data_IF_049850297121
#
_entry.id   IF_049850297121
#
_cell.length_a   1.000
_cell.length_b   1.000
_cell.length_c   1.000
_cell.angle_alpha   90.00
_cell.angle_beta   90.00
_cell.angle_gamma   90.00
#
_symmetry.space_group_name_H-M   'P 1'
#
loop_
_entity.id
_entity.type
_entity.pdbx_description
1 polymer ?
#
# COMPACT_ATOMS: atom_id res chain seq x y z
N UNK A 1 -0.17 -0.16 -14.06
CA UNK A 1 0.81 -0.85 -12.55
C UNK A 1 1.90 -1.61 -13.10
N UNK A 2 3.22 -1.47 -13.40
CA UNK A 2 4.40 -2.24 -13.45
C UNK A 2 4.63 -3.29 -12.55
N UNK A 3 5.07 -4.11 -12.88
CA UNK A 3 5.76 -5.30 -11.30
C UNK A 3 7.05 -4.08 -10.52
N UNK A 4 7.79 -3.81 -11.37
CA UNK A 4 9.12 -3.35 -10.86
C UNK A 4 8.31 -1.55 -9.74
N UNK A 5 6.89 -1.36 -10.57
CA UNK A 5 6.24 0.02 -9.52
C UNK A 5 5.86 -0.52 -7.83
N UNK A 6 5.33 -1.86 -8.16
CA UNK A 6 4.85 -2.55 -7.35
C UNK A 6 5.61 -2.74 -6.16
N UNK A 7 7.12 -3.38 -6.77
CA UNK A 7 8.24 -4.03 -5.50
C UNK A 7 8.37 -2.78 -4.62
N UNK A 8 8.54 -1.37 -5.63
CA UNK A 8 8.88 0.32 -5.38
C UNK A 8 8.48 0.36 -4.01
N UNK A 9 6.60 0.43 -4.62
CA UNK A 9 6.01 0.59 -2.89
C UNK A 9 6.26 0.03 -1.84
N UNK A 10 6.17 -1.60 -1.93
CA UNK A 10 6.46 -2.24 -1.27
C UNK A 10 7.17 -2.02 -0.59
N UNK A 11 8.70 -1.82 -1.03
CA UNK A 11 9.91 -1.70 -0.51
C UNK A 11 9.91 -0.32 0.31
N UNK A 12 9.22 0.63 -0.69
CA UNK A 12 9.35 2.43 0.56
C UNK A 12 8.85 1.72 1.64
N UNK A 13 7.66 1.14 1.87
CA UNK A 13 6.64 0.73 2.81
C UNK A 13 7.55 0.13 4.42
N UNK A 14 8.60 -0.41 4.03
CA UNK A 14 9.36 -1.48 4.21
C UNK A 14 8.66 -3.07 4.56
N UNK A 15 8.05 -3.27 3.88
CA UNK A 15 7.34 -4.43 4.27
C UNK A 15 7.88 -5.59 3.51
N UNK A 16 7.56 -6.93 4.12
CA UNK A 16 7.86 -8.19 2.74
C UNK A 16 6.32 -8.30 2.17
N UNK A 17 6.65 -9.21 0.98
CA UNK A 17 5.73 -9.74 0.37
C UNK A 17 3.99 -10.28 1.13
N UNK A 18 4.49 -11.14 2.18
CA UNK A 18 3.56 -11.40 3.04
C UNK A 18 2.60 -10.05 4.05
N UNK A 19 3.35 -9.07 4.05
CA UNK A 19 2.48 -8.25 5.10
C UNK A 19 1.97 -7.08 4.16
N UNK A 20 2.62 -7.02 3.08
CA UNK A 20 1.78 -5.66 2.00
C UNK A 20 0.73 -7.06 1.36
N UNK A 21 0.57 -8.33 1.18
CA UNK A 21 -0.34 -8.88 0.97
C UNK A 21 -1.38 -8.81 2.15
N UNK A 22 -1.73 -8.72 3.86
CA UNK A 22 -2.31 -8.52 4.52
C UNK A 22 -2.50 -6.93 4.64
N UNK A 23 -2.31 -5.51 3.85
CA UNK A 23 -2.24 -4.46 4.00
C UNK A 23 -3.31 -4.50 2.55
N UNK A 24 -2.89 -5.93 1.56
CA UNK A 24 -4.12 -5.52 0.28
C UNK A 24 -5.55 -6.13 -0.10
N UNK A 25 -5.51 -6.96 1.69
CA UNK A 25 -6.15 -8.48 1.74
C UNK A 25 -6.13 -9.13 0.58
N UNK A 26 -4.87 -9.61 0.58
CA UNK A 26 -5.13 -10.83 -0.69
C UNK A 26 -3.93 -11.88 -0.24
N UNK A 27 -3.18 -12.43 -0.67
CA UNK A 27 -2.31 -13.76 -0.93
C UNK A 27 -1.06 -13.47 -1.14
N UNK A 28 -0.26 -13.75 -0.29
CA UNK A 28 1.14 -13.78 -0.84
C UNK A 28 1.43 -14.09 -1.98
N UNK A 29 1.02 -14.86 -2.58
CA UNK A 29 1.12 -15.59 -3.98
C UNK A 29 0.46 -14.67 -4.68
N UNK A 30 -0.45 -14.06 -4.67
CA UNK A 30 -1.19 -13.04 -5.50
C UNK A 30 0.12 -11.52 -5.55
N UNK A 31 0.56 -11.39 -4.57
CA UNK A 31 1.53 -10.32 -4.38
C UNK A 31 2.61 -10.67 -5.52
N UNK A 32 3.77 -11.89 -5.10
CA UNK A 32 4.24 -12.75 -5.87
C UNK A 32 3.97 -12.46 -7.23
N UNK A 33 3.09 -12.94 -7.71
CA UNK A 33 2.66 -13.22 -8.78
C UNK A 33 2.37 -11.53 -9.67
N UNK A 34 2.16 -10.48 -8.95
CA UNK A 34 2.32 -9.13 -9.25
C UNK A 34 3.82 -8.92 -10.02
N UNK A 35 4.50 -9.30 -8.37
CA UNK A 35 5.61 -8.94 -8.82
C UNK A 35 6.92 -9.53 -9.89
N UNK A 36 6.73 -10.59 -9.91
CA UNK A 36 6.97 -11.49 -11.09
C UNK A 36 6.49 -11.34 -12.80
N UNK A 37 5.11 -10.39 -12.85
CA UNK A 37 4.62 -10.22 -14.27
C UNK A 37 3.62 -11.19 -14.21
N UNK A 38 2.95 -11.96 -13.60
CA UNK A 38 2.30 -13.09 -14.34
C UNK A 38 1.14 -12.82 -14.02
N UNK A 39 0.34 -12.12 -13.23
CA UNK A 39 -0.32 -11.10 -13.36
C UNK A 39 -0.92 -9.89 -12.73
N UNK A 40 -1.80 -9.12 -12.99
CA UNK A 40 -1.70 -7.72 -12.53
C UNK A 40 -2.77 -7.07 -11.67
N UNK A 41 -2.49 -6.48 -10.53
CA UNK A 41 -3.49 -6.06 -10.02
C UNK A 41 -4.99 -5.06 -10.55
N UNK A 42 -6.01 -5.26 -10.00
CA UNK A 42 -6.99 -4.83 -10.60
C UNK A 42 -7.91 -4.48 -10.12
N UNK A 43 -8.70 -3.28 -9.92
CA UNK A 43 -9.79 -3.08 -9.30
C UNK A 43 -9.44 -2.28 -8.16
N UNK A 44 -10.09 -2.72 -6.95
CA UNK A 44 -9.89 -2.12 -5.74
C UNK A 44 -8.47 -2.38 -5.11
N UNK A 45 -7.24 -3.55 -5.60
CA UNK A 45 -5.99 -3.23 -5.28
C UNK A 45 -5.08 -2.54 -6.60
N UNK A 46 -5.58 -2.23 -7.16
CA UNK A 46 -5.14 -1.37 -8.25
C UNK A 46 -5.18 0.02 -7.79
N UNK A 47 -6.29 0.35 -7.27
CA UNK A 47 -6.46 1.89 -6.63
C UNK A 47 -5.75 2.21 -5.35
N UNK A 48 -5.25 0.97 -4.97
CA UNK A 48 -5.15 1.15 -3.25
C UNK A 48 -2.98 1.17 -3.99
N UNK A 49 -3.23 0.75 -4.31
CA UNK A 49 -1.60 0.29 -4.99
C UNK A 49 -1.21 2.34 -5.39
N UNK A 50 -2.41 2.54 -6.80
CA UNK A 50 -2.04 3.82 -7.15
C UNK A 50 -2.36 4.96 -5.72
N UNK A 51 -3.27 4.88 -4.93
CA UNK A 51 -2.93 5.67 -3.89
C UNK A 51 -1.52 5.92 -3.08
N UNK A 52 -1.29 4.58 -2.40
CA UNK A 52 -0.19 4.15 -1.53
C UNK A 52 1.01 4.75 -2.64
N UNK A 53 1.09 4.40 -4.13
CA UNK A 53 2.05 5.67 -4.27
C UNK A 53 2.07 6.62 -4.81
N UNK A 54 1.02 7.68 -4.59
CA UNK A 54 0.79 8.98 -4.40
C UNK A 54 1.11 9.13 -3.21
N UNK A 55 1.10 8.58 -1.81
CA UNK A 55 1.48 8.84 -0.80
C UNK A 55 2.53 8.77 -0.22
N UNK A 56 3.52 8.03 -1.13
CA UNK A 56 4.79 7.84 -0.74
C UNK A 56 5.62 9.15 -1.68
N UNK A 57 4.74 9.87 -2.03
CA UNK A 57 5.63 11.45 -2.75
C UNK A 57 5.41 12.22 -1.78
N UNK A 58 4.46 12.20 -0.94
CA UNK A 58 4.29 13.52 0.27
C UNK A 58 5.19 13.16 1.42
N UNK A 59 5.62 14.31 1.83
CA UNK A 59 6.17 14.33 3.30
C UNK A 59 5.13 14.00 4.46
N UNK A 60 4.31 14.46 4.47
CA UNK A 60 3.38 14.20 5.65
C UNK A 60 2.95 12.39 5.67
N UNK A 61 2.85 12.01 4.82
CA UNK A 61 2.90 9.95 4.48
C UNK A 61 4.11 9.69 5.22
N UNK A 62 4.92 10.20 4.47
CA UNK A 62 6.68 9.54 4.91
C UNK A 62 6.62 9.69 6.61
N UNK A 63 6.14 10.54 6.95
CA UNK A 63 6.48 10.91 8.52
C UNK A 63 5.60 9.37 9.24
N UNK A 64 4.42 9.42 8.61
CA UNK A 64 3.57 8.49 9.13
C UNK A 64 4.31 7.07 9.38
N UNK A 65 5.15 6.53 8.16
CA UNK A 65 6.29 5.39 8.32
C UNK A 65 7.03 5.30 9.60
N UNK A 66 6.89 6.62 10.16
CA UNK A 66 8.33 6.40 11.03
C UNK A 66 7.66 6.10 12.69
N UNK A 67 6.26 6.22 12.51
CA UNK A 67 5.57 6.25 13.97
C UNK A 67 5.10 4.65 14.38
N UNK A 68 5.33 4.18 15.00
CA UNK A 68 5.82 2.64 15.49
C UNK A 68 4.65 1.91 15.07
N UNK A 69 3.73 2.44 15.28
CA UNK A 69 2.24 2.13 14.43
C UNK A 69 2.23 1.54 12.95
N UNK A 70 3.27 2.04 12.80
CA UNK A 70 3.05 1.91 10.51
C UNK A 70 4.00 0.42 10.59
N UNK A 71 3.82 -0.31 11.72
CA UNK A 71 4.04 -1.94 11.30
C UNK A 71 2.98 -2.94 11.56
N UNK A 72 1.83 -1.75 11.92
CA UNK A 72 0.01 -2.57 11.93
C UNK A 72 -0.29 -2.48 10.58
N UNK A 73 -0.66 -3.15 9.73
CA UNK A 73 -1.43 -3.16 8.77
C UNK A 73 -2.77 -2.38 8.43
N UNK A 74 -3.54 -2.24 9.52
CA UNK A 74 -5.27 -1.47 9.82
C UNK A 74 -4.68 0.06 9.72
N UNK A 75 -3.63 0.33 10.53
CA UNK A 75 -3.27 1.52 10.89
C UNK A 75 -2.77 2.40 9.56
N UNK A 76 -1.83 1.68 8.79
CA UNK A 76 -1.44 1.92 7.98
C UNK A 76 -2.50 2.50 6.41
N UNK A 77 -3.54 1.26 6.51
CA UNK A 77 -4.55 1.31 5.83
C UNK A 77 -5.09 2.62 5.96
N UNK A 78 -5.47 2.87 7.27
CA UNK A 78 -6.53 4.18 8.05
C UNK A 78 -5.86 5.25 7.31
N UNK A 79 -4.54 5.40 7.38
CA UNK A 79 -3.90 6.87 7.39
C UNK A 79 -3.61 6.75 6.14
N UNK A 80 -4.12 5.74 5.07
CA UNK A 80 -3.52 6.09 3.21
C UNK A 80 -5.16 6.63 3.10
N UNK A 81 -6.09 6.14 3.36
CA UNK A 81 -7.27 6.26 2.99
C UNK A 81 -8.09 7.70 3.73
N UNK A 82 -7.53 7.83 4.98
CA UNK A 82 -7.57 9.33 5.37
C UNK A 82 -8.10 10.20 4.53
N UNK A 83 -7.76 10.45 3.77
CA UNK A 83 -7.42 11.72 2.93
C UNK A 83 -8.90 11.63 1.80
N UNK A 84 -9.67 10.23 1.87
CA UNK A 84 -10.97 9.91 1.29
C UNK A 84 -11.86 10.75 2.07
N UNK A 85 -11.90 10.35 3.71
CA UNK A 85 -12.71 10.30 4.41
C UNK A 85 -12.68 11.18 5.16
N UNK A 86 -10.95 11.89 5.44
CA UNK A 86 -10.88 13.16 6.36
C UNK A 86 -11.81 14.27 6.44
N UNK A 87 -12.47 14.24 4.99
CA UNK A 87 -13.56 15.85 4.44
C UNK A 87 -14.98 15.56 5.03
N UNK A 88 -15.15 13.79 4.97
CA UNK A 88 -16.60 13.63 5.79
C UNK A 88 -17.87 14.22 6.86
N UNK A 89 -18.28 14.87 6.86
CA UNK A 89 -19.26 15.76 8.38
C UNK A 89 -18.94 14.13 9.01
N UNK A 90 -18.60 14.40 10.14
CA UNK A 90 -18.53 13.97 11.40
C UNK A 90 -20.25 13.01 11.67
#
# INVERSE_FOLDING_TARGET
>A
MTPRRIRKIRKALGLSQEDFAHILWVTWSTVNRWEIGNAAPTGMNLRILILLEHGLAKPSFRKTLRDPRATDPMFLLYRLLEPLYGNLPA
#
